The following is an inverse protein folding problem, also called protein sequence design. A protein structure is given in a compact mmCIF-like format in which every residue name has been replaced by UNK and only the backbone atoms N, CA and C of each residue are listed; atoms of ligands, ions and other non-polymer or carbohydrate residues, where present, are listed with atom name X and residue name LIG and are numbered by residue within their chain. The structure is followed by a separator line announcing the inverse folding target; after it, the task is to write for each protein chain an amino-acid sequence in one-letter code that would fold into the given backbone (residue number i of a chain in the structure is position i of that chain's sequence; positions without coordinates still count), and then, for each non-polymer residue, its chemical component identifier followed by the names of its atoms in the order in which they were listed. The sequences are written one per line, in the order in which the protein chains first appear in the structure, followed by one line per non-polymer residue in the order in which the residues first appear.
data_IF_025990453387
#
_entry.id   IF_025990453387
#
_cell.length_a   1.000
_cell.length_b   1.000
_cell.length_c   1.000
_cell.angle_alpha   90.00
_cell.angle_beta   90.00
_cell.angle_gamma   90.00
#
_symmetry.space_group_name_H-M   'P 1'
#
loop_
_entity.id
_entity.type
_entity.pdbx_description
1 polymer ?
#
# COMPACT_ATOMS: atom_id res chain seq x y z
N UNK A 1 63.46 26.22 14.43
CA UNK A 1 63.26 25.50 13.42
C UNK A 1 61.66 26.16 12.55
N UNK A 2 61.17 26.31 11.42
CA UNK A 2 59.79 26.98 11.16
C UNK A 2 59.17 25.68 10.52
N UNK A 3 58.21 25.35 10.88
CA UNK A 3 57.70 24.38 10.72
C UNK A 3 57.19 24.66 9.05
N UNK A 4 57.05 23.93 8.15
CA UNK A 4 56.34 24.12 6.78
C UNK A 4 54.57 24.37 6.76
N UNK A 5 53.73 25.23 6.61
CA UNK A 5 52.55 25.17 7.14
C UNK A 5 51.64 24.36 6.25
N UNK A 6 52.31 23.90 5.13
CA UNK A 6 52.14 22.80 4.81
C UNK A 6 51.65 20.85 5.41
N UNK A 7 52.69 21.36 6.61
CA UNK A 7 52.66 19.97 7.96
C UNK A 7 52.24 20.47 9.01
N UNK A 8 51.72 21.66 9.27
CA UNK A 8 51.08 22.14 10.19
C UNK A 8 49.58 21.74 9.95
N UNK A 9 49.23 22.19 8.73
CA UNK A 9 47.76 21.68 8.13
C UNK A 9 47.27 20.28 8.09
N UNK A 10 48.11 19.44 7.32
CA UNK A 10 48.28 18.05 7.51
C UNK A 10 48.14 17.59 8.82
N UNK A 11 48.63 18.21 10.14
CA UNK A 11 48.64 17.97 11.50
C UNK A 11 47.21 18.41 11.51
N UNK A 12 46.38 19.38 11.42
CA UNK A 12 45.05 20.08 11.81
C UNK A 12 44.20 19.29 11.20
N UNK A 13 43.69 18.71 9.77
CA UNK A 13 43.10 17.50 9.16
C UNK A 13 43.11 16.25 9.67
N UNK A 14 44.63 15.88 10.49
CA UNK A 14 44.57 14.47 10.77
C UNK A 14 43.52 14.24 11.97
N UNK A 15 43.82 15.70 13.20
CA UNK A 15 43.66 15.86 13.89
C UNK A 15 42.06 15.68 13.93
N UNK A 16 41.69 16.44 13.22
CA UNK A 16 39.65 16.66 13.27
C UNK A 16 39.40 15.14 12.26
N UNK A 17 40.06 14.24 11.91
CA UNK A 17 39.12 12.84 11.51
C UNK A 17 39.65 12.49 12.45
N UNK A 18 40.61 12.08 12.86
CA UNK A 18 40.63 11.46 14.38
C UNK A 18 39.36 11.48 15.45
N UNK A 19 39.67 13.12 15.92
CA UNK A 19 38.42 13.64 16.68
C UNK A 19 36.94 13.16 15.99
N UNK A 20 37.05 13.46 15.10
CA UNK A 20 35.50 12.52 14.16
C UNK A 20 35.06 11.60 14.26
N UNK A 21 36.22 10.57 14.37
CA UNK A 21 36.28 9.12 14.47
C UNK A 21 36.05 8.39 15.57
N UNK A 22 36.72 9.43 16.54
CA UNK A 22 36.67 9.05 17.83
C UNK A 22 35.05 9.97 18.39
N UNK A 23 34.65 10.73 18.02
CA UNK A 23 33.31 10.94 18.13
C UNK A 23 32.11 10.07 17.90
N UNK A 24 32.55 9.73 16.51
CA UNK A 24 30.92 8.68 15.91
C UNK A 24 31.43 7.41 16.77
N UNK A 25 32.45 7.01 17.08
CA UNK A 25 32.92 6.11 17.84
C UNK A 25 32.13 6.04 19.27
N UNK A 26 32.11 7.11 20.11
CA UNK A 26 31.40 7.24 21.22
C UNK A 26 29.93 7.24 21.11
N UNK A 27 29.33 8.08 20.03
CA UNK A 27 27.99 8.03 20.03
C UNK A 27 27.33 6.75 19.36
N UNK A 28 28.04 6.03 18.69
CA UNK A 28 27.52 4.54 18.15
C UNK A 28 28.19 3.34 19.09
N UNK A 29 28.65 3.42 19.85
CA UNK A 29 29.65 2.18 20.28
C UNK A 29 29.82 2.39 22.11
N UNK A 30 30.03 3.60 22.57
CA UNK A 30 30.19 3.70 23.87
C UNK A 30 28.78 3.34 24.34
N UNK A 31 28.51 2.45 24.52
CA UNK A 31 27.06 1.97 25.81
C UNK A 31 27.89 1.92 27.16
N UNK A 32 28.26 3.30 27.93
CA UNK A 32 27.87 3.54 28.90
C UNK A 32 26.64 3.63 29.78
N UNK A 33 25.81 2.87 29.61
CA UNK A 33 24.35 3.26 30.48
C UNK A 33 24.85 3.94 31.43
N UNK A 34 25.00 5.07 32.01
CA UNK A 34 24.75 6.14 33.24
C UNK A 34 23.08 5.31 33.85
N UNK A 35 23.35 4.82 34.43
CA UNK A 35 22.65 4.31 35.72
C UNK A 35 23.15 5.63 36.82
N UNK A 36 22.46 6.68 36.71
CA UNK A 36 21.93 7.72 37.96
C UNK A 36 21.27 6.40 38.52
N UNK A 37 22.50 5.54 39.47
CA UNK A 37 21.50 5.18 41.05
C UNK A 37 22.76 5.32 41.95
N UNK A 38 22.70 6.68 42.86
CA UNK A 38 23.92 6.91 43.59
C UNK A 38 24.66 5.12 44.32
N UNK A 39 25.59 5.06 43.55
CA UNK A 39 26.40 3.90 44.13
C UNK A 39 27.25 4.79 45.56
N UNK A 40 26.52 4.23 46.39
CA UNK A 40 27.37 4.68 48.32
C UNK A 40 28.33 3.77 47.85
N UNK A 41 30.16 4.30 47.69
CA UNK A 41 31.01 3.72 47.43
C UNK A 41 31.22 3.17 48.95
N UNK A 42 31.52 2.16 49.46
CA UNK A 42 31.68 1.19 50.88
C UNK A 42 33.12 1.40 50.38
N UNK A 43 33.29 2.21 51.23
CA UNK A 43 35.08 2.34 51.97
C UNK A 43 34.76 1.58 52.74
N UNK A 44 35.96 0.41 52.48
CA UNK A 44 36.20 0.08 53.69
C UNK A 44 37.05 0.70 54.96
N UNK A 45 36.38 0.79 56.00
CA UNK A 45 36.52 1.33 57.10
C UNK A 45 36.41 -0.16 58.14
N UNK A 46 37.52 -0.05 59.38
CA UNK A 46 37.03 -1.24 59.95
C UNK A 46 36.21 -0.82 61.38
N UNK A 47 35.90 -2.39 61.67
CA UNK A 47 34.69 -2.49 63.39
C UNK A 47 34.47 -1.38 63.36
N UNK A 48 33.12 -1.06 62.93
CA UNK A 48 32.04 -0.05 63.76
C UNK A 48 30.93 -1.02 64.11
N UNK A 49 30.50 -0.87 65.57
CA UNK A 49 29.42 -1.71 65.84
C UNK A 49 28.18 -1.59 65.10
N UNK A 50 27.41 -2.76 65.27
CA UNK A 50 25.90 -2.53 65.12
C UNK A 50 25.00 -1.72 65.56
N UNK A 51 24.48 -0.70 65.02
CA UNK A 51 23.56 0.29 65.19
C UNK A 51 22.51 0.25 65.06
N UNK A 52 21.40 -0.49 65.88
CA UNK A 52 20.33 -0.82 65.92
C UNK A 52 19.47 0.67 65.37
N UNK A 53 18.78 -0.07 64.16
CA UNK A 53 17.53 0.66 63.31
C UNK A 53 16.39 0.34 63.72
N UNK A 54 15.56 1.46 65.16
CA UNK A 54 14.14 0.74 64.68
C UNK A 54 13.39 0.53 64.53
N UNK A 55 13.33 1.31 63.01
CA UNK A 55 12.68 1.40 61.70
C UNK A 55 12.65 0.21 60.65
N UNK A 56 13.47 -0.64 61.25
CA UNK A 56 13.61 -1.72 60.16
C UNK A 56 12.41 -2.59 60.04
N UNK A 57 11.78 -2.69 61.18
CA UNK A 57 10.47 -3.52 61.09
C UNK A 57 9.37 -3.26 60.13
N UNK A 58 9.34 -1.74 60.28
CA UNK A 58 8.42 -1.03 59.46
C UNK A 58 8.77 -0.56 58.18
N UNK A 59 10.28 -0.53 57.96
CA UNK A 59 10.82 -0.47 56.32
C UNK A 59 10.60 -1.65 55.47
N UNK A 60 10.64 -2.77 56.22
CA UNK A 60 10.38 -4.35 55.38
C UNK A 60 9.32 -4.14 55.35
N UNK A 61 7.91 -3.99 56.51
CA UNK A 61 6.75 -4.18 56.11
C UNK A 61 6.21 -3.14 54.83
N UNK A 62 6.39 -1.81 55.05
CA UNK A 62 6.04 -1.24 54.09
C UNK A 62 6.74 -1.71 52.31
N UNK A 63 8.19 -1.92 52.39
CA UNK A 63 8.20 -2.48 51.14
C UNK A 63 7.47 -3.90 50.57
N UNK A 64 7.29 -4.51 51.72
CA UNK A 64 6.28 -5.66 51.61
C UNK A 64 4.91 -5.52 51.26
N UNK A 65 4.75 -4.17 51.63
CA UNK A 65 3.14 -4.07 51.56
C UNK A 65 3.22 -3.91 49.92
N UNK A 66 3.74 -3.16 49.35
CA UNK A 66 4.27 -2.10 47.94
C UNK A 66 4.72 -3.23 47.20
N UNK A 67 5.04 -4.21 47.57
CA UNK A 67 5.82 -5.51 46.10
C UNK A 67 4.22 -6.25 46.06
N UNK A 68 3.22 -6.71 47.52
CA UNK A 68 2.15 -6.61 47.31
C UNK A 68 0.82 -6.78 46.58
N UNK A 69 1.13 -4.62 46.69
CA UNK A 69 0.52 -4.13 45.55
C UNK A 69 0.80 -4.32 44.22
N UNK A 70 2.26 -4.15 43.78
CA UNK A 70 2.62 -4.39 42.68
C UNK A 70 2.12 -5.67 42.06
N UNK A 71 2.51 -6.85 42.78
CA UNK A 71 1.82 -8.01 42.37
C UNK A 71 0.69 -8.10 42.11
N UNK A 72 -0.50 -7.76 43.11
CA UNK A 72 -1.72 -7.52 42.90
C UNK A 72 -2.31 -6.78 41.54
N UNK A 73 -1.17 -5.48 41.28
CA UNK A 73 -1.86 -4.82 40.15
C UNK A 73 -0.96 -5.46 38.61
N UNK A 74 -0.17 -6.68 38.99
CA UNK A 74 0.42 -6.61 37.69
C UNK A 74 -0.73 -8.35 37.12
N UNK A 75 -1.10 -8.97 38.28
CA UNK A 75 -2.20 -9.82 38.33
C UNK A 75 -3.78 -9.45 38.17
N UNK A 76 -3.75 -8.01 37.81
CA UNK A 76 -5.08 -7.16 37.48
C UNK A 76 -4.80 -7.01 36.11
N UNK A 77 -3.62 -6.13 35.66
CA UNK A 77 -3.07 -6.12 34.51
C UNK A 77 -2.86 -7.41 33.36
N UNK A 78 -2.95 -8.22 33.99
CA UNK A 78 -3.15 -9.79 33.17
C UNK A 78 -4.13 -10.49 33.18
N UNK A 79 -5.11 -9.97 33.74
CA UNK A 79 -6.79 -10.66 34.08
C UNK A 79 -7.46 -9.58 32.73
N UNK A 80 -7.31 -8.21 32.74
CA UNK A 80 -7.55 -7.56 31.33
C UNK A 80 -6.92 -7.85 30.41
N UNK A 81 -5.52 -8.28 30.38
CA UNK A 81 -5.06 -8.78 28.84
C UNK A 81 -5.69 -9.96 28.55
N UNK A 82 -6.66 -10.84 29.47
CA UNK A 82 -6.70 -12.36 29.53
C UNK A 82 -8.16 -11.66 28.89
N UNK A 83 -9.16 -10.63 28.98
CA UNK A 83 -10.40 -10.58 29.05
C UNK A 83 -10.09 -9.80 27.74
N UNK A 84 -8.99 -8.89 27.15
CA UNK A 84 -9.04 -8.55 25.93
C UNK A 84 -9.41 -9.95 24.81
N UNK A 85 -10.60 -9.16 23.94
CA UNK A 85 -10.61 -10.62 22.70
C UNK A 85 -9.48 -10.59 22.00
N UNK A 86 -8.91 -12.27 21.56
CA UNK A 86 -8.13 -12.25 20.66
C UNK A 86 -7.90 -11.86 19.56
N UNK A 87 -6.65 -10.57 19.63
CA UNK A 87 -6.50 -10.37 18.08
C UNK A 87 -5.61 -10.91 17.28
N UNK A 88 -5.73 -11.05 15.99
CA UNK A 88 -5.10 -11.30 14.96
C UNK A 88 -4.29 -11.01 14.75
N UNK A 89 -2.65 -10.74 14.41
CA UNK A 89 -1.63 -10.04 14.20
C UNK A 89 -0.59 -10.84 12.78
N UNK A 90 -1.21 -9.59 11.86
CA UNK A 90 -0.55 -9.77 10.80
C UNK A 90 0.09 -9.03 9.96
N UNK A 91 1.45 -8.83 9.38
CA UNK A 91 2.36 -8.43 8.92
C UNK A 91 2.10 -7.86 6.94
N UNK A 92 2.50 -6.82 6.69
CA UNK A 92 2.28 -6.66 5.68
C UNK A 92 3.72 -6.26 4.55
N UNK A 93 4.61 -6.40 3.99
CA UNK A 93 5.74 -5.84 3.67
C UNK A 93 5.58 -5.72 1.79
N UNK A 94 5.71 -4.38 1.60
CA UNK A 94 4.96 -4.41 0.24
C UNK A 94 6.17 -2.92 -0.17
N UNK A 95 6.83 -3.42 -1.52
CA UNK A 95 7.50 -2.41 -1.77
C UNK A 95 6.52 -2.26 -3.82
N UNK A 96 6.39 -2.85 -4.16
CA UNK A 96 4.86 -2.59 -5.14
C UNK A 96 4.34 -1.23 -4.77
N UNK A 97 3.98 -0.58 -6.37
CA UNK A 97 2.90 0.49 -6.12
C UNK A 97 1.83 0.19 -5.43
N UNK A 98 0.96 -0.61 -6.00
CA UNK A 98 0.08 -1.61 -5.46
C UNK A 98 -0.30 -2.08 -3.98
N UNK A 99 0.80 -1.63 -3.17
CA UNK A 99 1.31 -2.00 -1.29
C UNK A 99 0.39 -0.98 -1.26
N UNK A 100 1.06 0.46 -1.61
CA UNK A 100 0.56 1.81 -1.04
C UNK A 100 -0.90 1.48 -1.30
N UNK A 101 -1.79 1.37 -2.96
CA UNK A 101 -3.40 1.38 -2.68
C UNK A 101 -3.78 0.35 -1.78
N UNK A 102 -3.62 -0.74 -1.70
CA UNK A 102 -3.38 -1.43 -0.41
C UNK A 102 -4.17 -1.02 0.95
N UNK A 103 -2.38 -0.15 1.12
CA UNK A 103 -2.74 0.08 2.90
C UNK A 103 -3.08 1.33 2.55
N UNK A 104 -2.93 2.70 1.89
CA UNK A 104 -3.54 3.77 2.17
C UNK A 104 -4.85 3.86 1.22
N UNK A 105 -5.40 3.59 0.39
CA UNK A 105 -6.76 3.40 -0.41
C UNK A 105 -7.51 2.40 0.11
N UNK A 106 -7.32 1.15 0.59
CA UNK A 106 -8.44 0.67 0.55
C UNK A 106 -8.60 0.11 2.60
N UNK A 107 -7.29 -0.05 3.15
CA UNK A 107 -7.20 -0.08 4.75
C UNK A 107 -7.54 0.83 5.39
N UNK A 108 -7.14 2.27 4.33
CA UNK A 108 -7.27 3.58 4.86
C UNK A 108 -6.41 3.96 6.09
N UNK A 109 -5.04 2.85 6.39
CA UNK A 109 -4.06 3.12 7.04
C UNK A 109 -3.18 4.03 7.19
N UNK A 110 -2.76 4.92 7.97
CA UNK A 110 -1.33 6.14 8.13
C UNK A 110 -0.11 5.08 8.13
N UNK A 111 0.87 6.59 7.49
CA UNK A 111 2.03 5.89 7.35
C UNK A 111 3.04 7.01 8.35
N UNK A 112 4.09 6.46 8.67
CA UNK A 112 4.52 7.26 9.45
C UNK A 112 6.56 6.98 9.16
N UNK A 113 7.13 7.87 8.66
CA UNK A 113 7.04 9.07 8.33
C UNK A 113 6.12 9.11 7.53
N UNK A 114 5.49 10.48 7.25
CA UNK A 114 4.68 10.59 6.29
C UNK A 114 4.83 11.20 4.77
N UNK A 115 6.25 11.56 5.45
CA UNK A 115 7.61 12.16 3.83
C UNK A 115 7.44 10.37 3.10
N UNK A 116 7.23 11.16 1.68
CA UNK A 116 7.32 9.88 0.45
C UNK A 116 8.93 9.59 0.36
N UNK A 117 9.47 10.39 0.13
CA UNK A 117 11.22 10.00 0.18
C UNK A 117 11.56 9.05 1.12
N UNK A 118 11.36 9.01 2.36
CA UNK A 118 11.50 8.32 3.42
C UNK A 118 12.15 7.14 2.99
N UNK A 119 13.23 6.53 3.75
CA UNK A 119 13.69 5.19 3.53
C UNK A 119 13.23 4.04 3.97
N UNK A 120 12.25 4.75 4.74
CA UNK A 120 11.34 3.46 5.56
C UNK A 120 10.53 4.20 5.85
N UNK A 121 9.00 3.72 5.68
CA UNK A 121 7.70 3.92 6.44
C UNK A 121 7.05 2.56 6.60
N UNK A 122 6.33 2.89 7.95
CA UNK A 122 5.17 1.53 8.46
C UNK A 122 4.22 2.61 9.10
N UNK A 123 2.91 1.61 8.83
CA UNK A 123 2.00 1.95 9.26
C UNK A 123 1.42 0.66 10.46
N UNK A 124 0.27 1.08 11.20
CA UNK A 124 -0.32 0.28 12.24
C UNK A 124 -1.66 0.33 11.70
N UNK A 125 -2.61 -0.28 12.03
CA UNK A 125 -4.10 -0.21 11.76
C UNK A 125 -4.75 -1.55 12.53
N UNK A 126 -6.18 -1.46 12.96
CA UNK A 126 -6.97 -2.28 13.57
C UNK A 126 -8.26 -2.30 12.13
N UNK A 127 -8.02 -3.90 11.84
CA UNK A 127 -9.13 -3.78 11.14
C UNK A 127 -10.37 -5.17 11.27
N UNK A 128 -11.45 -4.74 11.73
CA UNK A 128 -12.44 -5.92 12.37
C UNK A 128 -11.54 -6.82 13.31
N UNK A 129 -11.16 -8.01 13.71
CA UNK A 129 -9.78 -8.51 14.45
C UNK A 129 -8.35 -8.94 14.78
N UNK A 130 -8.05 -7.90 13.28
CA UNK A 130 -6.87 -7.99 12.77
C UNK A 130 -6.30 -7.13 13.08
N UNK A 131 -5.26 -6.86 13.36
CA UNK A 131 -3.90 -5.96 14.07
C UNK A 131 -3.30 -5.74 12.89
N UNK A 132 -2.93 -4.88 11.88
CA UNK A 132 -2.13 -5.25 10.62
C UNK A 132 -1.02 -3.86 10.90
N UNK A 133 0.18 -4.62 10.52
CA UNK A 133 1.39 -3.93 10.41
C UNK A 133 1.77 -3.46 8.80
N UNK A 134 2.49 -2.33 8.32
CA UNK A 134 2.69 -2.59 7.07
C UNK A 134 4.26 -1.56 6.61
N UNK A 135 4.95 -2.17 6.20
CA UNK A 135 6.09 -1.53 5.80
C UNK A 135 6.96 -1.55 4.19
N UNK A 136 7.06 -0.20 4.19
CA UNK A 136 7.98 0.24 2.61
C UNK A 136 8.66 0.80 2.91
N UNK A 137 9.44 0.73 1.92
CA UNK A 137 10.16 2.02 1.57
C UNK A 137 11.72 1.25 0.91
N UNK A 138 12.51 1.82 0.32
CA UNK A 138 13.92 1.48 -0.09
C UNK A 138 14.73 0.63 0.85
N UNK A 139 14.61 0.96 2.41
CA UNK A 139 15.26 0.13 2.91
C UNK A 139 14.90 -1.26 3.67
N UNK A 140 13.29 -1.28 2.82
CA UNK A 140 12.67 -2.57 3.42
C UNK A 140 13.40 -3.76 2.15
N UNK A 141 14.39 -4.83 2.74
CA UNK A 141 15.28 -5.35 2.12
C UNK A 141 14.98 -7.05 2.86
N UNK A 142 15.60 -7.79 2.43
CA UNK A 142 15.29 -9.32 3.32
C UNK A 142 15.77 -9.09 4.24
N UNK A 143 15.84 -9.84 4.84
CA UNK A 143 16.35 -9.54 6.55
C UNK A 143 16.48 -8.83 7.49
N UNK A 144 16.18 -7.47 6.71
CA UNK A 144 16.28 -6.52 7.55
C UNK A 144 15.20 -5.71 7.94
N UNK A 145 13.97 -6.38 7.91
CA UNK A 145 12.58 -6.21 8.20
C UNK A 145 12.29 -6.92 9.68
N UNK A 146 11.75 -5.98 10.92
CA UNK A 146 11.46 -6.50 11.91
C UNK A 146 10.18 -7.51 11.60
N UNK A 147 10.20 -8.65 12.05
CA UNK A 147 9.22 -9.70 12.28
C UNK A 147 8.85 -10.28 13.81
N UNK A 148 7.73 -9.49 14.08
CA UNK A 148 6.78 -9.63 14.71
C UNK A 148 5.71 -10.24 14.88
N UNK A 149 5.64 -11.22 13.90
CA UNK A 149 4.27 -11.80 13.73
C UNK A 149 4.44 -13.07 12.94
N UNK A 150 3.55 -14.35 13.23
CA UNK A 150 3.76 -14.86 12.44
C UNK A 150 3.19 -15.28 11.48
N UNK A 151 2.32 -14.38 11.13
CA UNK A 151 1.41 -14.55 9.67
C UNK A 151 2.01 -13.61 8.74
N UNK A 152 2.24 -13.11 7.59
CA UNK A 152 2.66 -12.43 6.62
C UNK A 152 2.13 -12.41 4.96
N UNK A 153 2.13 -10.89 4.72
CA UNK A 153 1.48 -11.01 3.29
C UNK A 153 2.41 -10.06 2.53
N UNK A 154 2.90 -10.90 1.36
CA UNK A 154 3.86 -10.22 0.61
C UNK A 154 3.30 -9.11 -0.29
N UNK A 155 3.57 -7.78 -0.74
CA UNK A 155 3.44 -7.47 -1.47
C UNK A 155 4.63 -7.29 -3.04
N UNK A 156 3.95 -8.03 -3.86
CA UNK A 156 5.14 -8.35 -5.15
C UNK A 156 4.09 -7.88 -6.35
N UNK A 157 5.58 -7.82 -7.34
CA UNK A 157 5.42 -7.55 -8.54
C UNK A 157 5.98 -8.33 -9.78
N UNK A 158 5.16 -8.81 -10.73
CA UNK A 158 5.47 -9.83 -11.40
C UNK A 158 5.18 -8.84 -12.94
N UNK A 159 5.21 -7.88 -13.43
CA UNK A 159 5.05 -7.40 -14.23
C UNK A 159 6.00 -7.75 -15.47
N UNK A 160 6.82 -7.52 -14.64
CA UNK A 160 8.09 -7.78 -16.37
C UNK A 160 9.22 -8.79 -15.35
N UNK A 161 10.38 -9.51 -16.16
CA UNK A 161 11.05 -10.47 -15.87
C UNK A 161 12.00 -10.08 -14.55
N UNK A 162 12.58 -8.58 -14.79
CA UNK A 162 13.24 -7.95 -13.49
C UNK A 162 12.71 -8.26 -12.35
N UNK A 163 11.37 -7.62 -12.59
CA UNK A 163 10.82 -7.70 -11.56
C UNK A 163 10.11 -9.12 -10.54
N UNK A 164 9.74 -10.27 -11.79
CA UNK A 164 9.70 -11.22 -11.11
C UNK A 164 11.12 -11.88 -10.30
N UNK A 165 12.49 -11.92 -10.95
CA UNK A 165 13.37 -12.12 -10.09
C UNK A 165 13.63 -11.72 -9.00
N UNK A 166 13.14 -10.35 -8.60
CA UNK A 166 13.45 -9.76 -7.43
C UNK A 166 12.07 -10.24 -6.64
N UNK A 167 11.05 -10.47 -7.17
CA UNK A 167 9.98 -11.17 -5.88
C UNK A 167 10.45 -12.73 -5.46
N UNK A 168 10.67 -13.12 -6.77
CA UNK A 168 10.68 -14.68 -6.52
C UNK A 168 12.48 -14.23 -5.23
N UNK A 169 12.82 -13.35 -5.06
CA UNK A 169 14.15 -13.69 -3.61
C UNK A 169 13.04 -13.35 -2.31
N UNK A 170 12.47 -12.29 -2.57
CA UNK A 170 11.23 -12.67 -1.13
C UNK A 170 10.43 -13.73 -1.26
N UNK A 171 10.05 -14.68 -1.81
CA UNK A 171 9.53 -15.77 -1.93
C UNK A 171 10.58 -16.86 -1.55
N UNK A 172 11.62 -17.03 -1.73
CA UNK A 172 13.12 -17.75 -1.26
C UNK A 172 12.83 -17.18 0.50
N UNK A 173 12.96 -15.70 0.70
CA UNK A 173 13.37 -15.68 2.53
C UNK A 173 12.77 -16.19 3.01
N UNK A 174 11.12 -15.79 2.34
CA UNK A 174 10.04 -16.23 3.41
C UNK A 174 9.85 -17.63 3.34
N UNK A 175 10.29 -18.33 2.54
CA UNK A 175 10.38 -19.84 2.45
C UNK A 175 10.88 -20.39 3.66
N UNK A 176 12.57 -19.39 3.87
CA UNK A 176 13.33 -19.98 4.59
C UNK A 176 12.67 -19.77 6.12
N UNK A 177 12.19 -18.93 6.54
CA UNK A 177 11.25 -18.40 7.38
C UNK A 177 10.15 -19.49 7.53
N UNK A 178 9.24 -19.85 6.83
CA UNK A 178 8.60 -20.61 7.04
C UNK A 178 9.02 -21.89 7.27
N UNK A 179 10.40 -22.54 6.93
CA UNK A 179 11.25 -23.93 7.03
C UNK A 179 11.47 -23.67 8.51
N UNK A 180 11.72 -22.49 9.11
CA UNK A 180 12.31 -22.21 10.34
C UNK A 180 11.29 -21.79 11.60
N UNK A 181 10.04 -22.25 11.00
CA UNK A 181 8.76 -22.10 12.17
C UNK A 181 8.59 -20.48 12.57
N UNK A 182 9.28 -19.85 11.71
CA UNK A 182 9.22 -18.44 12.11
C UNK A 182 7.75 -17.20 11.88
N UNK A 183 7.20 -18.32 10.58
CA UNK A 183 6.50 -18.02 9.67
C UNK A 183 5.56 -18.92 9.53
N UNK A 184 4.14 -18.79 10.23
CA UNK A 184 2.97 -19.85 9.69
C UNK A 184 1.98 -19.74 8.80
N UNK A 185 1.66 -18.69 8.04
CA UNK A 185 1.04 -18.24 7.32
C UNK A 185 1.47 -17.55 6.08
N UNK A 186 0.99 -17.32 5.46
CA UNK A 186 1.69 -16.73 3.89
C UNK A 186 0.61 -15.96 3.23
N UNK A 187 0.54 -15.01 2.89
CA UNK A 187 -0.51 -14.49 1.30
C UNK A 187 0.12 -13.91 0.70
N UNK A 188 -0.01 -13.74 -0.74
CA UNK A 188 0.65 -12.93 -1.53
C UNK A 188 -0.39 -11.78 -2.12
N UNK A 189 -0.13 -10.87 -2.33
CA UNK A 189 -0.77 -10.05 -3.49
C UNK A 189 -0.17 -9.35 -4.11
N UNK A 190 -0.10 -10.05 -5.85
CA UNK A 190 0.38 -9.74 -6.62
C UNK A 190 -0.14 -8.91 -7.89
N UNK A 191 0.60 -7.52 -8.30
CA UNK A 191 0.56 -6.90 -9.69
C UNK A 191 1.08 -8.31 -10.48
N UNK A 192 0.40 -9.12 -11.67
CA UNK A 192 0.18 -9.48 -12.29
C UNK A 192 1.10 -8.94 -13.91
N UNK A 193 1.57 -9.96 -14.51
CA UNK A 193 2.23 -9.33 -15.87
C UNK A 193 0.52 -9.31 -16.77
N UNK A 194 0.50 -7.98 -17.66
CA UNK A 194 -0.48 -7.40 -18.17
C UNK A 194 -0.98 -8.29 -19.41
N UNK A 195 -0.14 -9.38 -19.93
CA UNK A 195 -0.54 -10.13 -20.87
C UNK A 195 -0.90 -11.66 -19.96
N UNK A 196 -1.06 -11.52 -18.31
CA UNK A 196 -1.71 -12.58 -17.48
C UNK A 196 -0.54 -14.03 -17.62
N UNK A 197 0.59 -13.36 -17.90
CA UNK A 197 1.33 -14.67 -17.70
C UNK A 197 2.36 -14.66 -16.38
N UNK A 198 1.79 -15.35 -15.62
CA UNK A 198 2.26 -15.65 -13.91
C UNK A 198 2.52 -16.96 -13.46
N UNK A 199 2.77 -18.05 -14.72
CA UNK A 199 3.40 -19.68 -13.97
C UNK A 199 4.25 -19.17 -13.55
N UNK A 200 5.40 -18.33 -13.17
CA UNK A 200 6.41 -17.83 -11.99
C UNK A 200 5.88 -17.96 -10.44
N UNK A 201 4.88 -17.89 -9.97
CA UNK A 201 4.13 -17.96 -9.08
C UNK A 201 3.50 -19.34 -8.39
N UNK A 202 3.13 -20.22 -9.22
CA UNK A 202 2.65 -21.58 -9.07
C UNK A 202 3.28 -22.51 -8.50
N UNK A 203 4.38 -22.87 -8.56
CA UNK A 203 4.86 -23.88 -7.60
C UNK A 203 5.00 -23.44 -6.05
N UNK A 204 4.99 -21.88 -6.11
CA UNK A 204 4.90 -21.62 -4.70
C UNK A 204 3.30 -21.68 -3.48
N UNK A 205 2.25 -21.70 -4.45
CA UNK A 205 1.27 -22.11 -4.07
C UNK A 205 1.29 -22.91 -3.49
N UNK A 206 0.50 -23.33 -1.92
CA UNK A 206 -0.09 -24.46 -1.67
C UNK A 206 -0.51 -25.44 -1.98
N UNK A 207 -1.72 -25.04 -3.11
CA UNK A 207 -2.65 -25.85 -4.11
C UNK A 207 -1.16 -26.92 -4.74
N UNK A 208 -0.16 -26.44 -5.30
CA UNK A 208 0.95 -26.93 -5.80
C UNK A 208 1.89 -27.53 -4.83
N UNK A 209 2.01 -27.60 -3.60
CA UNK A 209 2.49 -28.31 -2.89
C UNK A 209 4.32 -26.90 -2.22
N UNK A 210 3.77 -25.93 -2.53
CA UNK A 210 4.13 -25.01 -1.82
C UNK A 210 3.97 -24.33 -0.40
N UNK A 211 4.03 -23.03 -0.44
CA UNK A 211 3.82 -22.65 1.23
C UNK A 211 3.16 -20.92 0.96
N UNK A 212 2.41 -20.50 -0.04
CA UNK A 212 1.74 -19.43 0.13
C UNK A 212 0.70 -20.52 0.28
N UNK A 213 -0.46 -19.46 1.16
CA UNK A 213 -1.76 -20.13 1.78
C UNK A 213 -2.87 -19.50 0.69
N UNK A 214 -2.44 -18.02 0.49
CA UNK A 214 -3.17 -17.25 -0.47
C UNK A 214 -2.72 -16.48 -1.67
N UNK A 215 -3.72 -16.01 -2.77
CA UNK A 215 -2.92 -15.41 -3.83
C UNK A 215 -4.16 -14.26 -3.90
N UNK A 216 -4.10 -12.57 -3.93
CA UNK A 216 -4.82 -11.85 -4.58
C UNK A 216 -3.90 -11.28 -5.78
N UNK A 217 -4.62 -11.55 -7.34
CA UNK A 217 -4.00 -11.42 -8.24
C UNK A 217 -4.52 -10.56 -8.95
N UNK A 218 -4.10 -9.64 -9.67
CA UNK A 218 -4.13 -7.80 -9.99
C UNK A 218 -4.45 -8.67 -11.65
N UNK A 219 -5.30 -7.87 -12.52
CA UNK A 219 -5.77 -8.42 -13.27
C UNK A 219 -7.00 -9.53 -13.44
N UNK A 220 -7.88 -9.90 -14.52
CA UNK A 220 -8.39 -11.15 -14.98
C UNK A 220 -7.54 -12.43 -15.31
N UNK A 221 -7.67 -13.39 -14.31
CA UNK A 221 -7.13 -14.52 -14.47
C UNK A 221 -7.78 -15.80 -14.16
N UNK A 222 -7.17 -16.65 -15.46
CA UNK A 222 -8.21 -18.30 -15.17
C UNK A 222 -8.09 -18.86 -13.83
N UNK A 223 -7.07 -18.36 -12.74
CA UNK A 223 -6.65 -19.66 -11.66
C UNK A 223 -7.84 -18.82 -10.79
N UNK A 224 -8.47 -17.81 -11.11
CA UNK A 224 -9.32 -17.11 -9.67
C UNK A 224 -10.51 -18.24 -9.65
N UNK A 225 -10.47 -18.27 -8.55
CA UNK A 225 -11.22 -19.40 -8.12
C UNK A 225 -12.11 -19.35 -6.64
N UNK A 226 -11.60 -18.23 -6.25
CA UNK A 226 -11.95 -17.36 -4.90
C UNK A 226 -12.06 -18.29 -3.52
N UNK A 227 -11.39 -18.87 -3.36
CA UNK A 227 -10.83 -20.37 -2.50
C UNK A 227 -9.80 -19.80 -1.94
N UNK A 228 -8.73 -20.17 -2.49
CA UNK A 228 -7.30 -19.64 -2.80
C UNK A 228 -6.61 -18.57 -3.54
N UNK A 229 -6.75 -18.67 -4.81
CA UNK A 229 -6.82 -17.26 -5.70
C UNK A 229 -7.51 -16.54 -5.78
N UNK A 230 -7.92 -15.19 -5.78
CA UNK A 230 -8.49 -14.22 -5.51
C UNK A 230 -8.28 -13.14 -6.37
N UNK A 231 -9.01 -12.54 -7.09
CA UNK A 231 -9.00 -11.03 -7.80
C UNK A 231 -8.78 -9.88 -6.96
N UNK A 232 -8.13 -9.05 -7.67
CA UNK A 232 -7.59 -7.89 -6.90
C UNK A 232 -7.65 -6.58 -7.74
N UNK A 233 -8.25 -5.39 -7.61
CA UNK A 233 -7.81 -3.93 -8.51
C UNK A 233 -6.89 -4.01 -8.20
N UNK A 234 -6.64 -3.17 -9.65
CA UNK A 234 -5.34 -2.31 -9.79
C UNK A 234 -4.43 -1.24 -9.21
N UNK A 235 -6.58 -0.12 -9.11
CA UNK A 235 -6.73 0.78 -8.04
C UNK A 235 -6.19 2.07 -8.57
N UNK A 236 -5.95 2.85 -8.05
CA UNK A 236 -5.09 4.12 -8.78
C UNK A 236 -3.40 4.17 -8.49
N UNK A 237 -3.03 5.13 -9.55
CA UNK A 237 -1.34 4.71 -9.28
C UNK A 237 -0.80 5.81 -8.26
N UNK A 238 -0.65 5.17 -7.60
CA UNK A 238 0.17 5.56 -6.10
C UNK A 238 1.72 5.79 -6.31
N UNK A 239 2.27 5.62 -7.45
CA UNK A 239 3.44 5.54 -7.45
C UNK A 239 4.07 6.85 -8.58
N UNK A 240 2.41 7.53 -9.18
CA UNK A 240 2.39 8.16 -9.59
C UNK A 240 2.48 9.52 -8.68
N UNK A 241 2.18 9.38 -7.21
CA UNK A 241 1.40 10.10 -6.28
C UNK A 241 0.00 10.78 -6.14
N UNK A 242 -0.78 9.70 -6.86
CA UNK A 242 -2.46 10.03 -7.56
C UNK A 242 -2.44 9.91 -5.57
N UNK A 243 -3.55 10.88 -5.13
CA UNK A 243 -4.20 11.25 -3.87
C UNK A 243 -5.20 10.52 -3.47
N UNK A 244 -5.56 9.89 -1.95
CA UNK A 244 -6.60 9.78 -2.03
C UNK A 244 -7.51 10.73 -1.58
N UNK A 245 -8.52 10.73 -2.56
CA UNK A 245 -9.53 11.79 -2.53
C UNK A 245 -11.05 11.29 -2.07
N UNK A 246 -11.04 12.26 -0.76
CA UNK A 246 -12.61 12.00 0.15
C UNK A 246 -13.59 12.72 -0.85
N UNK A 247 -15.14 11.87 -0.73
CA UNK A 247 -16.15 12.35 -1.61
C UNK A 247 -16.34 13.99 -1.00
N UNK A 248 -16.94 15.23 -1.63
CA UNK A 248 -16.91 16.16 -1.01
C UNK A 248 -18.17 17.07 -1.45
N UNK A 249 -18.84 17.73 -1.25
CA UNK A 249 -20.29 18.50 -1.80
C UNK A 249 -19.53 19.01 -2.69
N UNK A 250 -18.43 19.71 -3.24
CA UNK A 250 -17.98 20.55 -4.43
C UNK A 250 -17.81 19.22 -5.35
N UNK A 251 -17.18 18.22 -5.11
CA UNK A 251 -16.93 16.83 -6.64
C UNK A 251 -18.33 16.62 -7.42
N UNK A 252 -19.36 16.41 -6.04
CA UNK A 252 -20.97 16.06 -6.79
C UNK A 252 -21.64 17.09 -7.25
N UNK A 253 -21.89 18.52 -6.64
CA UNK A 253 -22.55 19.44 -7.19
C UNK A 253 -21.65 20.40 -8.21
N UNK A 254 -20.71 20.72 -8.58
CA UNK A 254 -20.09 21.38 -9.26
C UNK A 254 -20.88 21.62 -10.23
N UNK A 255 -20.74 22.47 -11.64
CA UNK A 255 -20.99 22.31 -12.52
C UNK A 255 -19.31 21.82 -13.67
N UNK A 256 -19.48 20.87 -14.33
CA UNK A 256 -18.40 20.74 -14.91
C UNK A 256 -18.29 21.48 -16.66
N UNK A 257 -17.17 21.64 -17.09
CA UNK A 257 -16.97 22.59 -18.72
C UNK A 257 -17.26 21.58 -19.85
N UNK A 258 -16.60 20.26 -19.55
CA UNK A 258 -16.05 19.21 -20.09
C UNK A 258 -17.34 18.11 -20.20
N UNK A 259 -17.60 17.70 -21.22
CA UNK A 259 -18.49 16.48 -21.28
C UNK A 259 -17.77 15.42 -21.38
N UNK A 260 -16.39 15.03 -21.37
CA UNK A 260 -15.46 13.85 -21.24
C UNK A 260 -13.75 14.80 -21.30
N UNK A 261 -12.90 13.44 -20.80
CA UNK A 261 -11.55 13.97 -20.71
C UNK A 261 -10.51 12.58 -20.99
N UNK A 262 -9.79 12.89 -21.39
CA UNK A 262 -8.61 11.58 -21.81
C UNK A 262 -7.45 12.31 -21.82
N UNK A 263 -6.22 11.80 -20.76
CA UNK A 263 -5.21 11.95 -20.84
C UNK A 263 -4.15 10.88 -20.52
N UNK A 264 -3.22 10.78 -21.49
CA UNK A 264 -2.63 9.37 -21.67
C UNK A 264 -1.55 9.21 -22.71
N UNK A 265 -0.76 8.19 -23.20
CA UNK A 265 0.03 7.52 -23.74
C UNK A 265 -1.02 7.24 -25.40
N UNK A 266 -0.46 7.53 -26.37
CA UNK A 266 -1.67 7.17 -27.56
C UNK A 266 -0.33 6.37 -28.27
N UNK A 267 -0.19 5.34 -28.39
CA UNK A 267 0.77 3.77 -28.71
C UNK A 267 -0.12 4.05 -30.87
N UNK A 268 1.04 3.60 -31.40
CA UNK A 268 0.33 3.86 -32.71
C UNK A 268 0.00 2.11 -32.85
N UNK A 269 -0.82 1.73 -33.47
CA UNK A 269 -2.22 0.67 -33.65
C UNK A 269 -2.55 0.41 -32.64
N UNK A 270 -3.17 1.12 -32.21
CA UNK A 270 -3.84 1.14 -30.72
C UNK A 270 -5.35 1.91 -30.23
N UNK A 271 -6.16 1.23 -29.43
CA UNK A 271 -7.16 1.70 -29.54
C UNK A 271 -7.67 3.10 -28.80
N UNK A 272 -6.36 3.25 -28.23
CA UNK A 272 -6.54 5.23 -28.11
C UNK A 272 -6.08 6.04 -29.25
N UNK A 273 -5.14 5.60 -30.67
CA UNK A 273 -5.25 6.53 -31.70
C UNK A 273 -6.64 6.17 -32.43
N UNK A 274 -7.84 4.97 -32.31
CA UNK A 274 -8.87 5.04 -32.65
C UNK A 274 -9.77 6.33 -32.02
N UNK A 275 -9.64 5.95 -30.72
CA UNK A 275 -10.23 6.94 -29.85
C UNK A 275 -10.26 8.56 -30.15
N UNK A 276 -8.56 8.68 -30.36
CA UNK A 276 -8.42 10.01 -30.79
C UNK A 276 -9.12 10.60 -32.30
N UNK A 277 -8.77 9.89 -33.19
CA UNK A 277 -9.42 9.92 -34.30
C UNK A 277 -10.85 10.13 -34.68
N UNK A 278 -11.75 9.39 -33.69
CA UNK A 278 -13.50 9.63 -33.16
C UNK A 278 -13.24 10.90 -32.93
N UNK A 279 -12.67 11.35 -31.55
CA UNK A 279 -12.62 12.61 -31.44
C UNK A 279 -12.28 13.88 -31.98
N UNK A 280 -11.58 13.88 -33.16
CA UNK A 280 -11.23 14.62 -34.17
C UNK A 280 -12.23 14.79 -34.98
N UNK A 281 -12.70 14.10 -35.36
CA UNK A 281 -13.54 13.60 -36.90
C UNK A 281 -15.18 14.28 -36.61
N UNK A 282 -14.98 13.79 -35.36
CA UNK A 282 -16.53 14.09 -35.05
C UNK A 282 -16.82 15.60 -34.33
N UNK A 283 -15.47 16.43 -34.18
CA UNK A 283 -15.45 17.79 -33.35
C UNK A 283 -15.16 17.95 -32.11
N UNK A 284 -15.36 16.61 -31.53
CA UNK A 284 -15.55 17.01 -29.70
C UNK A 284 -14.63 17.16 -29.37
N UNK A 285 -13.11 17.13 -29.81
CA UNK A 285 -11.87 18.05 -29.07
C UNK A 285 -12.40 18.99 -28.38
N UNK A 286 -13.27 19.87 -28.97
CA UNK A 286 -13.43 21.09 -28.23
C UNK A 286 -14.47 21.01 -26.44
N UNK A 287 -15.26 20.09 -26.69
CA UNK A 287 -16.28 19.43 -25.88
C UNK A 287 -15.44 18.64 -24.66
N UNK A 288 -14.47 18.28 -25.32
CA UNK A 288 -13.51 16.83 -24.10
C UNK A 288 -12.18 17.58 -23.85
N UNK A 289 -11.51 17.47 -23.16
CA UNK A 289 -10.55 17.78 -22.31
C UNK A 289 -9.39 16.49 -22.68
N UNK A 290 -8.55 16.79 -23.68
CA UNK A 290 -7.61 15.91 -24.17
C UNK A 290 -6.36 16.65 -23.93
N UNK A 291 -5.28 15.52 -23.85
CA UNK A 291 -3.95 15.55 -23.49
C UNK A 291 -3.31 14.65 -23.67
N UNK A 292 -2.66 13.99 -25.21
CA UNK A 292 -2.35 12.57 -25.73
C UNK A 292 -1.10 12.77 -25.41
N UNK A 293 -0.13 11.84 -25.08
CA UNK A 293 1.47 11.75 -25.51
C UNK A 293 1.93 11.21 -26.28
N UNK A 294 2.55 10.96 -26.99
CA UNK A 294 3.48 10.01 -27.83
C UNK A 294 4.70 9.06 -26.86
N UNK A 295 4.79 9.15 -26.13
CA UNK A 295 5.80 8.34 -25.18
C UNK A 295 5.12 8.36 -23.84
N UNK A 296 5.52 7.17 -22.96
CA UNK A 296 4.87 6.70 -21.83
C UNK A 296 6.56 7.59 -20.83
N UNK A 297 6.04 8.21 -19.75
CA UNK A 297 7.29 8.23 -18.88
C UNK A 297 6.37 7.61 -17.40
N UNK A 298 7.28 7.61 -17.02
CA UNK A 298 7.30 6.58 -15.03
C UNK A 298 6.59 7.69 -14.53
N UNK A 299 7.31 8.93 -14.45
CA UNK A 299 6.94 9.62 -13.15
C UNK A 299 6.06 11.29 -13.66
N UNK A 300 5.10 11.68 -13.07
CA UNK A 300 4.06 12.92 -13.42
C UNK A 300 5.09 14.18 -12.42
N UNK A 301 5.02 15.01 -13.43
CA UNK A 301 5.74 16.41 -12.69
C UNK A 301 4.53 17.04 -11.91
N UNK A 302 4.57 17.84 -11.01
CA UNK A 302 3.81 18.17 -10.13
C UNK A 302 2.42 18.99 -10.66
N UNK A 303 3.03 19.36 -11.75
CA UNK A 303 2.20 20.26 -13.25
C UNK A 303 1.17 18.92 -13.78
N UNK A 304 1.84 18.54 -14.01
CA UNK A 304 1.28 17.28 -14.84
C UNK A 304 -0.12 16.32 -14.19
N UNK A 305 0.35 16.64 -12.84
CA UNK A 305 -0.46 15.44 -11.96
C UNK A 305 -1.92 16.46 -11.78
N UNK A 306 -1.65 18.05 -11.47
CA UNK A 306 -2.47 18.63 -11.28
C UNK A 306 -3.64 19.18 -11.78
N UNK A 307 -2.97 18.81 -13.54
CA UNK A 307 -3.59 19.32 -14.82
C UNK A 307 -4.68 17.77 -14.91
N UNK A 308 -4.04 16.32 -14.55
CA UNK A 308 -4.99 15.20 -14.82
C UNK A 308 -5.60 15.43 -13.75
N UNK A 309 -5.66 15.91 -12.92
CA UNK A 309 -6.37 15.76 -11.03
C UNK A 309 -7.95 16.84 -12.08
N UNK A 310 -7.37 17.89 -12.54
CA UNK A 310 -8.44 19.16 -12.88
C UNK A 310 -8.74 18.70 -14.08
N UNK A 311 -8.85 17.60 -15.05
CA UNK A 311 -9.02 16.95 -15.86
C UNK A 311 -10.26 16.25 -15.33
N UNK A 312 -9.70 15.31 -14.46
CA UNK A 312 -11.41 14.05 -13.73
C UNK A 312 -12.05 15.45 -12.81
N UNK A 313 -11.75 16.40 -12.32
CA UNK A 313 -12.79 17.22 -11.26
C UNK A 313 -13.62 18.00 -12.23
N UNK A 314 -13.12 18.44 -13.58
CA UNK A 314 -13.95 19.32 -14.24
C UNK A 314 -14.71 18.74 -15.48
N UNK A 315 -14.59 17.20 -15.89
CA UNK A 315 -15.61 16.47 -16.80
C UNK A 315 -16.75 15.17 -16.27
N UNK A 316 -17.20 15.36 -17.09
CA UNK A 316 -18.42 14.29 -16.22
C UNK A 316 -18.41 13.31 -16.82
N UNK A 317 -17.41 12.69 -17.84
CA UNK A 317 -17.21 11.29 -18.19
C UNK A 317 -15.34 11.00 -18.43
N UNK A 318 -14.63 10.17 -17.88
CA UNK A 318 -13.82 10.06 -18.01
C UNK A 318 -13.21 8.91 -19.26
N UNK A 319 -12.97 9.17 -20.76
CA UNK A 319 -12.61 8.04 -21.54
C UNK A 319 -11.58 6.65 -20.91
N UNK A 320 -11.60 5.72 -20.89
CA UNK A 320 -10.46 4.59 -20.31
C UNK A 320 -10.75 4.13 -21.48
N UNK A 321 -9.89 3.78 -23.18
CA UNK A 321 -9.62 2.97 -23.36
C UNK A 321 -8.72 1.98 -23.13
N UNK A 322 -8.31 1.06 -23.36
CA UNK A 322 -7.82 0.05 -23.83
C UNK A 322 -6.46 0.25 -23.82
N UNK A 323 -5.84 -0.10 -23.21
CA UNK A 323 -3.60 -0.21 -22.83
C UNK A 323 -3.30 -1.48 -23.67
N UNK A 324 -2.09 -2.27 -22.75
CA UNK A 324 -1.53 -3.41 -22.56
C UNK A 324 -2.71 -4.38 -22.08
N UNK A 325 -3.55 -3.86 -21.14
CA UNK A 325 -4.44 -4.35 -20.22
C UNK A 325 -5.95 -4.15 -20.46
N UNK A 326 -6.57 -4.72 -20.53
CA UNK A 326 -8.07 -3.51 -20.40
C UNK A 326 -8.48 -2.83 -19.29
N UNK A 327 -8.05 -3.58 -17.48
CA UNK A 327 -8.10 -2.95 -16.70
C UNK A 327 -6.95 -1.43 -16.60
N UNK A 328 -7.04 -0.43 -16.21
CA UNK A 328 -6.07 0.58 -15.99
C UNK A 328 -6.56 1.79 -15.04
N UNK A 329 -5.15 2.20 -14.45
CA UNK A 329 -5.58 2.94 -13.28
C UNK A 329 -6.16 4.19 -13.59
N UNK A 330 -7.12 4.59 -15.16
CA UNK A 330 -7.90 5.74 -14.84
C UNK A 330 -9.05 5.50 -14.68
N UNK A 331 -9.39 4.39 -14.67
CA UNK A 331 -11.15 3.61 -13.93
C UNK A 331 -11.08 4.31 -12.68
N UNK A 332 -10.32 3.39 -11.87
CA UNK A 332 -10.10 4.29 -10.58
C UNK A 332 -10.01 5.46 -10.21
N UNK A 333 -9.17 6.01 -10.70
CA UNK A 333 -9.05 7.56 -10.59
C UNK A 333 -10.29 8.77 -11.05
N UNK A 334 -10.33 8.09 -12.55
CA UNK A 334 -11.62 8.96 -12.64
C UNK A 334 -12.88 8.59 -11.65
N UNK A 335 -13.32 7.04 -11.23
CA UNK A 335 -14.32 7.28 -9.95
C UNK A 335 -13.96 7.94 -8.36
N UNK A 336 -12.66 8.03 -8.19
CA UNK A 336 -12.18 8.87 -7.41
C UNK A 336 -12.79 10.65 -7.20
N UNK A 337 -12.87 11.16 -8.55
CA UNK A 337 -13.36 12.14 -8.78
C UNK A 337 -14.75 12.42 -8.99
N UNK A 338 -15.23 11.22 -9.42
CA UNK A 338 -17.27 11.38 -9.96
C UNK A 338 -16.71 11.63 -11.30
N UNK A 339 -15.63 11.36 -11.85
CA UNK A 339 -16.09 11.13 -13.45
C UNK A 339 -16.36 9.98 -13.73
N UNK A 340 -17.54 10.16 -14.52
CA UNK A 340 -18.01 8.42 -15.17
C UNK A 340 -17.26 7.57 -15.93
N UNK A 341 -16.33 6.77 -15.75
CA UNK A 341 -15.38 5.98 -16.52
C UNK A 341 -16.44 5.60 -18.00
N UNK A 342 -15.94 5.77 -18.85
CA UNK A 342 -16.16 4.72 -20.19
C UNK A 342 -15.51 3.87 -20.44
N UNK A 343 -15.43 2.64 -20.13
CA UNK A 343 -14.40 1.54 -20.36
C UNK A 343 -14.62 0.85 -21.54
N UNK A 344 -13.73 0.55 -22.47
CA UNK A 344 -13.20 0.02 -23.33
C UNK A 344 -13.17 -1.74 -22.91
N UNK A 345 -14.81 -2.52 -22.70
CA UNK A 345 -14.83 -3.61 -22.76
C UNK A 345 -14.23 -4.71 -23.66
N UNK A 346 -13.19 -4.83 -23.86
CA UNK A 346 -12.50 -5.45 -24.94
C UNK A 346 -11.26 -6.45 -24.47
N UNK A 347 -10.97 -7.80 -24.56
CA UNK A 347 -9.87 -8.40 -23.95
C UNK A 347 -8.75 -7.82 -24.92
N UNK A 348 -7.99 -7.65 -24.14
CA UNK A 348 -6.55 -7.78 -24.75
C UNK A 348 -5.42 -9.05 -25.53
N UNK A 349 -4.50 -8.65 -25.97
CA UNK A 349 -3.99 -10.16 -26.11
C UNK A 349 -3.48 -10.64 -24.90
N UNK A 350 -2.94 -11.85 -24.66
CA UNK A 350 -2.65 -12.90 -23.49
C UNK A 350 -3.49 -13.83 -23.10
N UNK A 351 -2.89 -14.21 -21.81
CA UNK A 351 -3.54 -15.95 -21.15
C UNK A 351 -4.54 -15.34 -19.92
N UNK A 352 -5.14 -14.02 -20.34
CA UNK A 352 -6.04 -13.61 -19.48
C UNK A 352 -8.01 -13.97 -19.12
N UNK A 353 -8.35 -14.33 -18.35
CA UNK A 353 -8.92 -14.77 -18.56
C UNK A 353 -10.21 -14.82 -19.62
N UNK A 354 -10.79 -15.40 -20.27
CA UNK A 354 -11.82 -15.40 -21.25
C UNK A 354 -12.88 -15.80 -20.74
N UNK A 355 -14.49 -15.36 -20.90
CA UNK A 355 -15.32 -15.31 -20.72
C UNK A 355 -16.51 -14.53 -20.49
N UNK A 356 -17.68 -14.58 -20.48
CA UNK A 356 -19.05 -13.67 -20.43
C UNK A 356 -18.99 -12.65 -19.52
N UNK A 357 -18.35 -13.10 -18.56
CA UNK A 357 -17.53 -11.82 -17.40
C UNK A 357 -16.86 -11.17 -17.62
N UNK A 358 -15.58 -11.69 -18.68
CA UNK A 358 -14.77 -10.77 -18.86
C UNK A 358 -14.64 -10.01 -19.88
N UNK A 359 -14.01 -9.04 -19.96
CA UNK A 359 -12.92 -8.61 -19.12
C UNK A 359 -13.42 -7.92 -18.04
N UNK A 360 -12.90 -7.74 -16.73
CA UNK A 360 -12.88 -6.75 -16.19
C UNK A 360 -13.78 -7.03 -14.60
N UNK A 361 -13.91 -8.58 -14.30
CA UNK A 361 -15.10 -9.11 -13.68
C UNK A 361 -15.13 -9.25 -12.71
N UNK A 362 -13.82 -8.32 -11.82
CA UNK A 362 -14.46 -8.01 -10.17
C UNK A 362 -15.23 -6.62 -10.32
N UNK A 363 -15.04 -5.68 -11.43
CA UNK A 363 -15.58 -4.22 -11.23
C UNK A 363 -17.29 -4.70 -11.95
N UNK A 364 -17.14 -5.43 -13.07
CA UNK A 364 -18.52 -6.07 -13.24
C UNK A 364 -19.48 -6.49 -12.39
N UNK A 365 -18.59 -7.55 -11.42
CA UNK A 365 -19.49 -8.27 -10.01
C UNK A 365 -19.91 -7.35 -9.56
N UNK A 366 -19.17 -6.17 -9.21
CA UNK A 366 -19.42 -5.48 -8.13
C UNK A 366 -20.32 -3.97 -8.69
N UNK A 367 -21.28 -4.27 -9.57
CA UNK A 367 -21.75 -3.67 -10.11
C UNK A 367 -21.61 -2.61 -10.79
N UNK A 368 -20.42 -2.16 -11.04
CA UNK A 368 -20.01 -0.98 -11.46
C UNK A 368 -20.54 -0.31 -12.89
N UNK A 369 -20.99 1.48 -12.23
CA UNK A 369 -22.18 2.00 -12.78
C UNK A 369 -21.28 2.90 -13.87
N UNK A 370 -20.89 1.87 -14.47
CA UNK A 370 -19.58 2.43 -16.06
C UNK A 370 -20.77 2.59 -16.87
N UNK A 371 -20.25 3.25 -18.42
CA UNK A 371 -20.41 2.83 -19.71
C UNK A 371 -19.59 1.78 -20.36
N UNK A 372 -19.99 1.19 -20.63
CA UNK A 372 -18.98 -0.12 -21.17
C UNK A 372 -19.27 0.33 -22.51
N UNK A 373 -18.56 0.43 -23.35
CA UNK A 373 -18.20 -0.04 -24.81
C UNK A 373 -17.40 -0.60 -25.47
N UNK A 374 -18.23 -1.49 -26.95
CA UNK A 374 -17.13 -2.17 -27.55
C UNK A 374 -16.40 -1.59 -28.70
N UNK A 375 -17.01 -0.71 -29.14
CA UNK A 375 -16.09 0.25 -29.80
C UNK A 375 -16.09 1.73 -29.79
N UNK A 376 -15.14 2.30 -30.08
CA UNK A 376 -15.18 3.96 -29.97
C UNK A 376 -15.72 4.89 -30.95
N UNK A 377 -16.19 4.08 -32.00
CA UNK A 377 -17.18 5.13 -33.30
C UNK A 377 -19.00 5.05 -32.11
N UNK A 378 -18.64 4.26 -31.35
CA UNK A 378 -20.17 3.98 -30.29
C UNK A 378 -19.82 6.10 -29.55
N UNK A 379 -19.12 6.57 -29.11
CA UNK A 379 -18.45 7.92 -28.39
C UNK A 379 -19.34 8.52 -28.80
N UNK A 380 -19.54 8.97 -30.20
CA UNK A 380 -20.65 10.56 -30.85
C UNK A 380 -21.68 10.62 -29.65
N UNK A 381 -22.43 9.13 -29.85
CA UNK A 381 -23.65 8.74 -29.69
C UNK A 381 -23.94 9.00 -28.01
N UNK A 382 -22.94 8.62 -27.80
CA UNK A 382 -22.78 8.61 -25.63
C UNK A 382 -23.08 9.82 -25.65
N UNK A 383 -21.93 10.83 -26.21
CA UNK A 383 -22.17 12.03 -25.81
C UNK A 383 -23.42 12.95 -26.14
N UNK A 384 -23.65 12.47 -26.68
CA UNK A 384 -24.89 13.62 -27.52
C UNK A 384 -26.40 13.28 -26.25
N UNK A 385 -26.23 12.00 -25.79
CA UNK A 385 -27.14 11.55 -24.51
C UNK A 385 -26.83 12.15 -23.42
N UNK A 386 -25.23 12.31 -23.27
CA UNK A 386 -24.67 13.47 -22.19
C UNK A 386 -24.80 14.44 -22.35
N UNK A 387 -25.42 15.05 -23.55
CA UNK A 387 -25.51 16.35 -23.52
C UNK A 387 -27.26 16.78 -23.03
N UNK A 388 -27.87 16.17 -23.25
CA UNK A 388 -29.48 15.59 -22.91
C UNK A 388 -29.65 15.75 -21.37
N UNK A 389 -28.74 15.65 -21.01
CA UNK A 389 -29.04 15.15 -19.45
C UNK A 389 -28.96 16.33 -18.58
N UNK A 390 -30.09 16.29 -17.79
CA UNK A 390 -30.02 17.63 -16.56
C UNK A 390 -29.04 17.80 -15.72
N UNK A 391 -28.83 18.91 -15.00
CA UNK A 391 -27.76 18.91 -14.25
C UNK A 391 -27.91 18.29 -13.10
N UNK A 392 -29.34 18.41 -12.72
CA UNK A 392 -29.87 17.23 -10.95
C UNK A 392 -29.61 15.91 -11.71
N UNK A 393 -29.44 15.50 -12.39
CA UNK A 393 -28.91 13.74 -12.75
C UNK A 393 -27.82 13.58 -13.08
N UNK A 394 -26.77 14.53 -13.37
CA UNK A 394 -25.76 14.67 -13.30
C UNK A 394 -25.11 14.72 -12.04
N UNK A 395 -25.78 15.21 -11.14
CA UNK A 395 -25.59 15.38 -9.77
C UNK A 395 -25.85 14.09 -8.94
N UNK A 396 -26.82 13.77 -9.16
CA UNK A 396 -27.10 12.49 -8.54
C UNK A 396 -26.13 11.33 -9.45
N UNK A 397 -26.23 11.48 -10.61
CA UNK A 397 -25.10 10.39 -11.41
C UNK A 397 -23.65 10.03 -10.81
N UNK A 398 -23.36 11.41 -10.20
CA UNK A 398 -21.80 11.67 -9.76
C UNK A 398 -21.82 11.14 -8.04
N UNK A 399 -22.97 11.18 -7.69
CA UNK A 399 -23.27 10.87 -5.71
C UNK A 399 -23.25 9.66 -5.94
N UNK A 400 -24.35 8.65 -7.03
CA UNK A 400 -24.02 7.28 -7.49
C UNK A 400 -22.67 7.12 -7.53
N UNK A 401 -22.24 7.18 -8.17
CA UNK A 401 -20.58 6.61 -8.67
C UNK A 401 -19.45 6.96 -7.30
N UNK A 402 -19.55 7.88 -6.56
CA UNK A 402 -18.43 8.33 -5.33
C UNK A 402 -19.07 7.30 -4.16
N UNK A 403 -20.23 7.22 -4.21
CA UNK A 403 -21.19 6.20 -3.24
C UNK A 403 -21.13 4.62 -3.39
N UNK A 404 -21.17 4.24 -4.92
CA UNK A 404 -20.00 3.00 -5.06
C UNK A 404 -18.58 2.78 -5.15
N UNK A 405 -18.25 4.13 -5.33
CA UNK A 405 -16.37 3.66 -5.32
C UNK A 405 -15.88 3.76 -3.63
N UNK A 406 -16.46 4.13 -3.00
CA UNK A 406 -16.39 4.25 -1.36
C UNK A 406 -17.03 2.70 -0.94
N UNK A 407 -18.25 2.26 -1.70
CA UNK A 407 -18.85 1.12 -1.30
C UNK A 407 -17.85 0.37 -1.94
N UNK A 408 -17.18 -0.12 -2.82
CA UNK A 408 -16.52 -1.35 -3.37
C UNK A 408 -14.74 -1.16 -2.83
N UNK A 409 -14.54 0.09 -2.50
CA UNK A 409 -13.12 -0.07 -1.21
C UNK A 409 -13.24 -0.86 0.27
N UNK A 410 -14.73 -0.53 0.19
CA UNK A 410 -15.13 -1.29 1.96
C UNK A 410 -15.16 -2.53 1.54
N UNK A 411 -15.78 -3.09 0.81
CA UNK A 411 -16.20 -4.39 0.03
C UNK A 411 -14.57 -4.96 0.05
N UNK A 412 -13.77 -4.82 -0.80
CA UNK A 412 -12.40 -5.18 -0.69
C UNK A 412 -11.59 -4.93 0.44
N UNK A 413 -11.75 -4.38 1.39
CA UNK A 413 -11.08 -4.09 2.39
C UNK A 413 -11.61 -5.54 3.37
N UNK A 414 -12.87 -5.72 3.52
CA UNK A 414 -13.79 -6.54 4.52
C UNK A 414 -13.49 -7.72 3.89
N UNK A 415 -13.64 -8.29 2.21
CA UNK A 415 -13.06 -9.22 1.71
C UNK A 415 -11.66 -9.55 2.09
N UNK A 416 -10.39 -8.52 2.15
CA UNK A 416 -9.58 -9.16 2.66
C UNK A 416 -8.81 -9.14 3.86
N UNK A 417 -9.84 -8.52 5.00
CA UNK A 417 -9.47 -9.11 5.93
C UNK A 417 -10.34 -10.07 6.50
N UNK A 418 -11.50 -10.72 5.71
CA UNK A 418 -12.23 -12.09 6.07
C UNK A 418 -11.71 -13.20 5.75
N UNK A 419 -11.12 -12.88 4.36
CA UNK A 419 -9.94 -14.26 3.68
C UNK A 419 -8.74 -14.33 4.60
N UNK A 420 -8.25 -13.26 5.18
CA UNK A 420 -6.96 -13.67 5.91
C UNK A 420 -7.42 -14.01 7.43
N UNK A 421 -8.52 -13.42 8.11
CA UNK A 421 -9.05 -14.36 9.51
C UNK A 421 -9.96 -15.81 9.23
N UNK A 422 -10.11 -15.86 8.03
CA UNK A 422 -10.62 -17.19 8.12
C UNK A 422 -9.45 -18.41 7.60
N UNK A 423 -8.56 -17.82 6.89
CA UNK A 423 -8.11 -18.59 6.15
C UNK A 423 -6.30 -19.13 7.23
N UNK A 424 -5.69 -17.92 7.86
CA UNK A 424 -5.00 -18.03 8.54
C UNK A 424 -5.09 -18.69 10.43
N UNK A 425 -6.62 -18.19 10.63
CA UNK A 425 -6.54 -17.82 12.37
C UNK A 425 -8.10 -18.83 12.57
N UNK A 426 -8.74 -19.14 11.33
CA UNK A 426 -10.10 -19.71 11.96
C UNK A 426 -9.65 -21.66 11.25
N UNK A 427 -9.79 -22.60 12.57
CA UNK A 427 -9.32 -23.91 11.84
C UNK A 427 -10.21 -24.43 11.32
N UNK A 428 -9.65 -24.80 9.99
CA UNK A 428 -10.96 -25.89 9.41
C UNK A 428 -10.83 -27.05 9.84
#
# INVERSE_FOLDING_TARGET
MKIPKRKLFLLIIFAYVAFSLYAAYNVFFSNKVISRVHRVVKKETPFVADEWNPWEDEEVEYNSALNKKRKAFKQYMARIDRSKPKRYKVQIWGKAAIGLYLWEHILEGPLNPTDKVAQWREGELQSGKVDFSFYTGPAVVQGHVPLEMNSLVLVLNGREQQKVSYSTRWLEHVQALVQSNTVSHVAVVLLGNEQCNNDWIAPHLKRNGGFVDLLFLIYDSPWVNDKDVFQWPLGVATYREFPMIRPNAQLITSNRPYLCSFLGTVYKNSSREVLMNVLKQSGLDKECLTTAREKWVPQETTESLRRYQTALAQSELTLCPVGINTECYRIYEACSYGSVPVVEDVLTPGNCAAGPSSPLRLLKAAGAPFIFVSDWRELPAILERERGISQEQRVDRRRRLLEWYSGFRQQMKERFTEVIEENFFKTV
#
